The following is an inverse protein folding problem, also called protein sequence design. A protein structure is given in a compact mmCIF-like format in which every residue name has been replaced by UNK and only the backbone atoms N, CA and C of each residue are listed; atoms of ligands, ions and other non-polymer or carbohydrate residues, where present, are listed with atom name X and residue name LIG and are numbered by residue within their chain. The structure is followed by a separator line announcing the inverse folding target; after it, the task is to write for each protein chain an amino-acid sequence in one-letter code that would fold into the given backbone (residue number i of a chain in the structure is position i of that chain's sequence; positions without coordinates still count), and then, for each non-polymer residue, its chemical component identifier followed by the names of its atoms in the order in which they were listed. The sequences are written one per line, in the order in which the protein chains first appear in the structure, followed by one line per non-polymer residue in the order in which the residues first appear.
data_IF_147328700699
#
_entry.id   IF_147328700699
#
_cell.length_a   1.000
_cell.length_b   1.000
_cell.length_c   1.000
_cell.angle_alpha   90.00
_cell.angle_beta   90.00
_cell.angle_gamma   90.00
#
_symmetry.space_group_name_H-M   'P 1'
#
loop_
_entity.id
_entity.type
_entity.pdbx_description
1 polymer ?
#
# COMPACT_ATOMS: atom_id res chain seq x y z
N UNK A 1 -0.36 -15.27 -25.62
CA UNK A 1 -0.41 -14.22 -24.19
C UNK A 1 -1.09 -14.88 -23.36
N UNK A 2 -0.68 -15.32 -22.18
CA UNK A 2 -1.47 -15.36 -20.62
C UNK A 2 -1.24 -14.41 -20.44
N UNK A 3 -2.61 -13.33 -20.20
CA UNK A 3 -3.10 -12.25 -19.90
C UNK A 3 -3.29 -12.80 -18.21
N UNK A 4 -2.38 -12.89 -17.51
CA UNK A 4 -2.09 -12.80 -15.69
C UNK A 4 -3.31 -12.29 -15.02
N UNK A 5 -4.41 -12.50 -15.09
CA UNK A 5 -5.75 -11.83 -14.54
C UNK A 5 -5.45 -11.58 -12.78
N UNK A 6 -4.79 -10.43 -12.57
CA UNK A 6 -4.47 -9.79 -11.19
C UNK A 6 -5.62 -11.27 -10.51
N UNK A 7 -4.93 -11.67 -9.72
CA UNK A 7 -5.74 -12.21 -8.29
C UNK A 7 -6.35 -10.93 -7.49
N UNK A 8 -7.49 -11.35 -6.82
CA UNK A 8 -8.07 -10.54 -6.01
C UNK A 8 -7.30 -9.72 -5.37
N UNK A 9 -6.76 -10.23 -4.65
CA UNK A 9 -5.74 -10.05 -3.66
C UNK A 9 -4.58 -8.76 -4.07
N UNK A 10 -4.31 -9.17 -5.12
CA UNK A 10 -2.78 -8.68 -6.48
C UNK A 10 -3.51 -7.04 -6.45
N UNK A 11 -5.31 -7.35 -7.22
CA UNK A 11 -5.97 -6.05 -7.48
C UNK A 11 -5.92 -5.19 -6.02
N UNK A 12 -6.77 -5.28 -5.20
CA UNK A 12 -6.41 -4.95 -3.78
C UNK A 12 -5.34 -4.18 -3.32
N UNK A 13 -4.00 -4.92 -3.62
CA UNK A 13 -2.57 -4.84 -3.06
C UNK A 13 -2.27 -3.49 -4.06
N UNK A 14 -2.65 -3.48 -5.36
CA UNK A 14 -1.91 -2.74 -5.76
C UNK A 14 -2.54 -1.16 -6.11
N UNK A 15 -4.33 -1.73 -5.93
CA UNK A 15 -5.10 -0.40 -5.31
C UNK A 15 -4.48 0.51 -3.93
N UNK A 16 -4.19 0.16 -3.14
CA UNK A 16 -3.92 0.14 -1.99
C UNK A 16 -2.74 0.94 -2.08
N UNK A 17 -1.34 0.04 -2.42
CA UNK A 17 -0.25 0.94 -2.75
C UNK A 17 -0.53 2.31 -3.46
N UNK A 18 -1.36 2.23 -4.61
CA UNK A 18 -1.63 3.89 -5.18
C UNK A 18 -1.83 4.81 -3.91
N UNK A 19 -2.45 4.19 -2.87
CA UNK A 19 -3.69 5.41 -2.73
C UNK A 19 -2.29 5.78 -1.58
N UNK A 20 -1.65 4.72 -1.06
CA UNK A 20 -0.67 5.20 -0.28
C UNK A 20 0.35 6.54 -0.93
N UNK A 21 0.53 6.03 -2.24
CA UNK A 21 1.93 6.85 -2.65
C UNK A 21 1.46 8.47 -3.16
N UNK A 22 0.02 8.06 -3.11
CA UNK A 22 -0.90 9.48 -3.90
C UNK A 22 -1.17 10.46 -2.45
N UNK A 23 -1.15 9.84 -1.49
CA UNK A 23 -1.19 10.73 -0.01
C UNK A 23 0.20 11.24 -0.06
N UNK A 24 1.11 10.53 -0.38
CA UNK A 24 2.93 10.95 0.05
C UNK A 24 3.13 11.57 -0.59
N UNK A 25 2.46 11.86 -2.12
CA UNK A 25 2.79 12.73 -3.10
C UNK A 25 2.20 14.49 -2.88
N UNK A 26 1.03 14.05 -2.28
CA UNK A 26 0.19 15.40 -1.93
C UNK A 26 -0.06 15.88 -0.64
N UNK A 27 0.64 15.07 0.26
CA UNK A 27 0.59 15.81 1.30
C UNK A 27 2.46 15.72 2.61
N UNK A 28 2.29 16.97 2.89
CA UNK A 28 3.34 17.13 3.43
C UNK A 28 4.37 16.73 4.76
N UNK A 29 3.35 16.24 5.54
CA UNK A 29 3.37 15.34 6.73
C UNK A 29 2.27 14.23 7.00
N UNK A 30 1.87 13.63 6.65
CA UNK A 30 1.07 11.90 6.34
C UNK A 30 1.50 11.62 7.72
N UNK A 31 0.83 10.36 8.79
CA UNK A 31 0.78 9.61 9.22
C UNK A 31 0.04 8.40 9.16
N UNK A 32 0.86 7.42 9.98
CA UNK A 32 -0.10 5.66 9.32
C UNK A 32 -0.67 5.77 11.17
N UNK A 33 -1.67 5.72 11.53
CA UNK A 33 -2.00 5.57 12.28
C UNK A 33 -2.47 3.42 13.01
N UNK A 34 -1.04 3.43 14.26
CA UNK A 34 -0.72 1.86 13.95
C UNK A 34 -1.79 1.81 15.52
N UNK A 35 -2.58 0.42 14.96
CA UNK A 35 -3.15 0.11 16.31
C UNK A 35 -2.73 -1.63 16.92
N UNK A 36 -1.55 -2.06 15.94
CA UNK A 36 -1.13 -3.15 16.35
C UNK A 36 -2.18 -4.45 16.22
N UNK A 37 -3.10 -3.73 15.23
CA UNK A 37 -4.29 -5.03 15.29
C UNK A 37 -3.74 -5.55 13.28
N UNK A 38 -4.65 -6.36 13.37
CA UNK A 38 -4.62 -6.60 12.28
C UNK A 38 -4.56 -6.27 10.64
N UNK A 39 -5.46 -5.37 10.75
CA UNK A 39 -5.42 -4.42 9.58
C UNK A 39 -4.87 -3.25 9.76
N UNK A 40 -4.31 -2.81 11.03
CA UNK A 40 -3.25 -1.77 10.61
C UNK A 40 -1.41 -2.18 11.17
N UNK A 41 -1.98 -4.04 10.88
CA UNK A 41 -0.01 -4.45 10.47
C UNK A 41 -0.27 -4.66 9.05
N UNK A 42 -1.64 -4.91 8.34
CA UNK A 42 -1.23 -5.09 6.96
C UNK A 42 -1.46 -4.14 6.18
N UNK A 43 -1.96 -2.62 6.14
CA UNK A 43 -1.73 -1.44 6.45
C UNK A 43 0.21 -1.16 6.02
N UNK A 44 0.83 -1.20 6.92
CA UNK A 44 1.89 -1.31 7.40
C UNK A 44 2.67 -1.82 6.69
N UNK A 45 2.47 -3.11 6.10
CA UNK A 45 2.87 -4.02 5.25
C UNK A 45 2.89 -3.46 3.54
N UNK A 46 1.90 -3.06 3.33
CA UNK A 46 1.22 -2.30 2.39
C UNK A 46 2.13 -0.97 1.66
N UNK A 47 2.81 -0.22 3.17
CA UNK A 47 3.41 0.94 3.16
C UNK A 47 5.09 0.77 2.44
N UNK A 48 5.24 -0.30 3.51
CA UNK A 48 6.47 -1.04 3.16
C UNK A 48 6.72 -1.54 1.69
N UNK A 49 5.78 -1.63 0.87
CA UNK A 49 5.82 -2.33 -0.46
C UNK A 49 5.64 -0.79 -1.44
N UNK A 50 4.97 0.26 -0.34
CA UNK A 50 4.17 1.40 -1.79
C UNK A 50 5.74 2.11 -2.01
N UNK A 51 6.86 1.92 -1.36
CA UNK A 51 7.93 2.53 -0.95
C UNK A 51 9.65 1.83 -1.40
N UNK A 52 9.42 0.56 -1.30
CA UNK A 52 10.92 -0.46 -1.27
C UNK A 52 10.96 0.01 -2.74
N UNK A 53 12.40 -0.28 -2.65
CA UNK A 53 13.67 0.03 -1.94
C UNK A 53 14.06 1.02 -1.31
N UNK A 54 13.21 2.08 -1.84
CA UNK A 54 13.71 3.49 -1.57
C UNK A 54 12.64 3.96 -0.78
N UNK A 55 12.78 5.19 0.17
CA UNK A 55 12.34 6.04 0.80
C UNK A 55 10.59 6.67 0.01
#
# INVERSE_FOLDING_TARGET
MDQKRLTHLRQLEAESIHIIREVAAEFSNPVMMYSIGKDSSVMLHLARKAFYPGT
#
